data_IF_020023488218
#
_entry.id   IF_020023488218
#
_cell.length_a   1.000
_cell.length_b   1.000
_cell.length_c   1.000
_cell.angle_alpha   90.00
_cell.angle_beta   90.00
_cell.angle_gamma   90.00
#
_symmetry.space_group_name_H-M   'P 1'
#
loop_
_entity.id
_entity.type
_entity.pdbx_description
1 polymer ?
#
# COMPACT_ATOMS: atom_id res chain seq x y z
N UNK A 1 -16.48 -1.93 -6.60
CA UNK A 1 -17.74 -0.82 -6.44
C UNK A 1 -16.93 -0.05 -5.24
N UNK A 2 -15.76 0.50 -5.67
CA UNK A 2 -15.08 1.65 -4.44
C UNK A 2 -14.66 3.11 -5.05
N UNK A 3 -14.86 2.87 -6.50
CA UNK A 3 -14.35 4.24 -7.18
C UNK A 3 -15.21 5.43 -7.23
N UNK A 4 -16.15 5.61 -6.47
CA UNK A 4 -16.79 6.70 -6.05
C UNK A 4 -17.22 7.01 -4.99
N UNK A 5 -16.86 6.65 -4.10
CA UNK A 5 -16.84 7.05 -2.66
C UNK A 5 -15.12 7.42 -2.30
N UNK A 6 -15.43 8.79 -1.28
CA UNK A 6 -14.37 9.36 -0.63
C UNK A 6 -13.46 8.59 0.36
N UNK A 7 -12.27 8.02 0.44
CA UNK A 7 -11.52 7.88 1.31
C UNK A 7 -11.77 7.79 2.37
N UNK A 8 -11.99 7.22 3.54
CA UNK A 8 -12.83 7.56 5.19
C UNK A 8 -11.93 7.91 5.86
N UNK A 9 -10.55 7.38 5.56
CA UNK A 9 -9.64 8.12 6.71
C UNK A 9 -8.41 8.90 5.88
N UNK A 10 -8.45 9.96 6.39
CA UNK A 10 -7.33 11.34 5.53
C UNK A 10 -6.55 11.64 6.62
N UNK A 11 -5.28 11.92 6.14
CA UNK A 11 -3.90 12.30 7.23
C UNK A 11 -3.43 11.17 8.16
N UNK A 12 -3.91 9.63 7.82
CA UNK A 12 -3.47 8.34 8.86
C UNK A 12 -2.31 8.16 8.34
N UNK A 13 -1.07 7.95 8.68
CA UNK A 13 0.56 7.60 8.49
C UNK A 13 0.65 6.17 9.17
N UNK A 14 0.30 5.57 9.83
CA UNK A 14 0.47 4.71 9.81
C UNK A 14 -1.13 3.83 10.07
N UNK A 15 -1.41 2.37 9.93
CA UNK A 15 -2.33 1.43 10.43
C UNK A 15 -1.41 0.07 10.75
N UNK A 16 -2.08 -0.07 11.71
CA UNK A 16 -1.76 -1.70 12.67
C UNK A 16 -3.12 -2.55 12.59
N UNK A 17 -2.73 -3.66 12.03
CA UNK A 17 -3.51 -4.53 11.92
C UNK A 17 -3.17 -5.69 12.99
N UNK A 18 -3.92 -6.66 13.41
CA UNK A 18 -3.92 -7.61 14.23
C UNK A 18 -5.29 -8.79 13.56
N UNK A 19 -4.09 -9.60 12.95
CA UNK A 19 -4.41 -10.58 12.30
C UNK A 19 -4.50 -12.30 13.43
N UNK A 20 -5.57 -12.55 14.01
CA UNK A 20 -5.77 -13.00 14.95
C UNK A 20 -5.38 -14.69 14.50
N UNK A 21 -5.63 -14.95 13.12
CA UNK A 21 -6.27 -16.51 12.42
C UNK A 21 -4.99 -15.77 11.22
N UNK A 22 -4.04 -17.23 10.94
CA UNK A 22 -3.57 -17.33 9.90
C UNK A 22 -4.17 -16.87 8.55
N UNK A 23 -3.96 -15.70 7.44
CA UNK A 23 -4.88 -15.57 6.44
C UNK A 23 -3.82 -16.15 4.90
N UNK A 24 -4.50 -16.91 4.40
CA UNK A 24 -3.88 -18.14 3.35
C UNK A 24 -4.18 -16.94 2.17
N UNK A 25 -3.61 -16.04 1.29
CA UNK A 25 -3.76 -15.56 0.06
C UNK A 25 -4.61 -14.28 -0.05
N UNK A 26 -4.55 -13.51 0.88
CA UNK A 26 -5.32 -12.35 0.93
C UNK A 26 -4.57 -11.26 1.27
N UNK A 27 -3.31 -11.05 0.92
CA UNK A 27 -2.39 -10.08 1.73
C UNK A 27 -2.60 -8.70 0.66
N UNK A 28 -3.04 -9.21 -0.48
CA UNK A 28 -3.11 -8.01 -1.78
C UNK A 28 -4.81 -7.77 -1.61
N UNK A 29 -5.29 -8.78 -1.39
CA UNK A 29 -6.65 -7.89 -1.23
C UNK A 29 -7.11 -6.69 0.40
N UNK A 30 -6.40 -7.17 1.26
CA UNK A 30 -5.89 -6.40 2.59
C UNK A 30 -5.32 -5.05 2.21
N UNK A 31 -4.31 -5.66 1.79
CA UNK A 31 -3.64 -3.97 1.46
C UNK A 31 -4.30 -3.41 0.15
N UNK A 32 -4.86 -3.78 -0.55
CA UNK A 32 -6.18 -3.09 -1.92
C UNK A 32 -6.99 -2.09 -0.96
N UNK A 33 -7.46 -3.51 0.28
CA UNK A 33 -8.89 -2.27 0.88
C UNK A 33 -8.16 -1.60 2.21
N UNK A 34 -7.21 -1.26 2.45
CA UNK A 34 -6.32 -0.43 3.43
C UNK A 34 -5.98 0.20 2.60
N UNK A 35 -5.58 0.53 1.46
CA UNK A 35 -4.88 1.71 0.58
C UNK A 35 -6.09 2.57 0.00
N UNK A 36 -7.11 1.94 -0.01
CA UNK A 36 -8.62 2.09 -0.55
C UNK A 36 -9.14 3.33 0.73
N UNK A 37 -9.06 2.70 1.49
CA UNK A 37 -9.26 3.44 3.02
C UNK A 37 -8.63 4.48 3.28
N UNK A 38 -7.37 4.56 3.36
CA UNK A 38 -6.56 5.72 3.61
C UNK A 38 -5.31 5.42 2.55
N UNK A 39 -5.20 6.57 1.51
CA UNK A 39 -4.62 6.82 0.26
C UNK A 39 -3.29 7.37 0.50
N UNK A 40 -2.94 8.04 1.75
CA UNK A 40 -1.87 8.00 2.08
C UNK A 40 -1.17 7.99 3.10
N UNK A 41 -0.73 6.84 3.33
CA UNK A 41 -0.28 5.83 4.04
C UNK A 41 1.11 5.84 3.91
N UNK A 42 1.73 6.02 5.15
CA UNK A 42 3.02 5.64 5.24
C UNK A 42 3.69 4.69 5.58
N UNK A 43 3.20 3.59 6.73
CA UNK A 43 3.20 1.96 6.75
C UNK A 43 2.29 1.63 7.35
N UNK A 44 2.05 0.34 6.25
CA UNK A 44 1.18 -0.47 7.44
C UNK A 44 1.79 -1.79 7.74
N UNK A 45 0.91 -1.89 9.12
CA UNK A 45 1.76 -3.14 10.06
C UNK A 45 0.75 -4.17 10.28
N UNK A 46 1.26 -5.36 10.05
CA UNK A 46 0.27 -6.70 10.12
C UNK A 46 0.93 -7.46 11.21
N UNK A 47 0.59 -7.83 12.26
CA UNK A 47 1.04 -9.14 13.32
C UNK A 47 -0.08 -10.21 12.91
N UNK A 48 0.58 -11.31 12.40
CA UNK A 48 0.33 -12.22 11.94
C UNK A 48 1.37 -13.58 12.50
N UNK A 49 0.57 -13.99 13.39
CA UNK A 49 0.55 -15.18 13.89
C UNK A 49 2.49 -15.00 14.39
N UNK A 50 2.53 -13.72 15.35
CA UNK A 50 3.54 -13.09 16.31
C UNK A 50 5.25 -12.77 15.46
N UNK A 51 4.62 -12.86 14.41
CA UNK A 51 5.56 -12.08 13.19
C UNK A 51 4.79 -10.88 12.43
N UNK A 52 5.88 -9.76 13.18
CA UNK A 52 5.55 -8.12 12.72
C UNK A 52 5.91 -8.40 10.93
N UNK A 53 4.81 -8.30 10.22
CA UNK A 53 5.19 -7.69 8.49
C UNK A 53 5.07 -6.02 8.92
N UNK A 54 5.71 -5.61 7.95
CA UNK A 54 6.16 -3.96 7.27
C UNK A 54 5.77 -3.90 6.14
N UNK A 55 4.70 -3.36 5.77
CA UNK A 55 4.77 -2.08 4.42
C UNK A 55 5.09 -0.88 4.59
N UNK A 56 6.08 -0.04 3.99
CA UNK A 56 6.22 1.00 3.95
C UNK A 56 6.48 2.07 2.96
N UNK A 57 5.44 2.74 2.74
CA UNK A 57 5.34 3.34 1.45
C UNK A 57 6.08 5.03 1.20
N UNK A 58 6.58 5.08 0.35
CA UNK A 58 7.45 6.30 0.11
C UNK A 58 6.76 6.72 -1.33
N UNK A 59 6.39 8.45 -1.19
CA UNK A 59 5.53 8.66 -1.74
C UNK A 59 6.69 9.99 -2.51
N UNK A 60 6.40 10.44 -3.48
CA UNK A 60 6.67 11.49 -4.21
C UNK A 60 6.15 12.96 -4.27
N UNK A 61 6.96 13.96 -3.40
CA UNK A 61 6.37 14.74 -3.33
C UNK A 61 5.91 15.67 -4.63
N UNK A 62 4.81 16.62 -4.58
CA UNK A 62 3.99 16.71 -5.52
C UNK A 62 4.38 17.48 -6.74
N UNK A 63 5.47 17.81 -7.07
CA UNK A 63 5.92 18.61 -7.74
C UNK A 63 5.86 17.85 -9.42
N UNK A 64 5.38 16.94 -9.54
CA UNK A 64 5.09 16.34 -11.14
C UNK A 64 3.76 16.84 -11.66
N UNK A 65 3.65 17.96 -12.71
CA UNK A 65 2.39 18.10 -13.05
C UNK A 65 1.68 17.36 -13.83
N UNK A 66 1.48 15.80 -14.07
CA UNK A 66 1.02 14.98 -14.81
C UNK A 66 -0.37 14.36 -14.18
N UNK A 67 -1.43 15.54 -14.57
CA UNK A 67 -3.05 15.05 -15.14
C UNK A 67 -3.57 14.00 -15.48
N UNK A 68 -3.11 13.00 -14.44
CA UNK A 68 -3.91 11.70 -14.67
C UNK A 68 -5.05 11.29 -14.40
N UNK A 69 -5.83 11.39 -15.43
CA UNK A 69 -7.41 10.76 -14.99
C UNK A 69 -8.15 10.33 -13.78
N UNK A 70 -7.26 8.99 -12.82
CA UNK A 70 -8.25 8.87 -11.50
C UNK A 70 -8.38 9.91 -10.57
N UNK A 71 -7.64 10.93 -10.57
CA UNK A 71 -7.87 11.81 -9.48
C UNK A 71 -8.64 13.32 -9.92
N UNK A 72 -8.65 13.19 -11.05
CA UNK A 72 -9.58 14.50 -11.91
C UNK A 72 -10.48 15.14 -10.81
N UNK A 73 -11.46 14.54 -10.46
CA UNK A 73 -12.55 14.56 -9.53
C UNK A 73 -12.04 14.42 -8.03
N UNK A 74 -10.99 14.79 -7.43
CA UNK A 74 -10.76 14.27 -6.41
C UNK A 74 -9.25 15.98 -6.05
N UNK A 75 -9.82 16.31 -4.94
CA UNK A 75 -8.18 17.39 -4.48
C UNK A 75 -7.27 16.61 -3.88
N UNK A 76 -6.81 15.60 -4.36
CA UNK A 76 -5.62 14.76 -4.04
C UNK A 76 -5.17 14.17 -4.69
N UNK A 77 -3.64 13.77 -4.80
CA UNK A 77 -3.62 12.46 -5.65
C UNK A 77 -3.71 11.13 -5.01
N UNK A 78 -4.41 10.41 -5.67
CA UNK A 78 -4.18 8.64 -5.00
C UNK A 78 -2.62 8.50 -4.75
N UNK A 79 -2.73 7.13 -4.24
CA UNK A 79 -1.43 6.64 -4.12
C UNK A 79 -0.74 5.87 -5.09
N UNK A 80 -2.03 5.47 -6.07
CA UNK A 80 -1.13 5.11 -7.70
C UNK A 80 -0.46 6.07 -7.98
N UNK A 81 -0.10 7.30 -7.88
CA UNK A 81 0.24 8.25 -8.83
C UNK A 81 1.07 9.00 -7.45
N UNK A 82 1.14 8.85 -6.63
CA UNK A 82 2.36 9.59 -5.69
C UNK A 82 3.25 8.21 -5.29
N UNK A 83 3.25 6.74 -5.53
CA UNK A 83 3.62 6.05 -4.60
C UNK A 83 4.88 5.82 -5.57
N UNK A 84 6.01 5.64 -5.19
CA UNK A 84 7.42 5.61 -5.63
C UNK A 84 8.24 4.65 -5.37
N UNK A 85 7.91 4.16 -4.14
CA UNK A 85 8.97 3.16 -3.67
C UNK A 85 8.29 1.95 -2.17
N UNK A 86 8.38 0.86 -2.54
CA UNK A 86 7.11 0.45 -1.19
C UNK A 86 8.75 -0.65 -0.64
N UNK A 87 8.60 -0.77 0.54
CA UNK A 87 9.89 -1.35 1.35
C UNK A 87 9.32 -2.89 2.40
N UNK A 88 8.95 -3.49 1.92
CA UNK A 88 8.55 -4.77 2.46
C UNK A 88 9.46 -5.66 3.17
N UNK A 89 8.89 -6.13 4.60
CA UNK A 89 9.43 -6.48 5.91
C UNK A 89 9.02 -7.96 5.88
N UNK A 90 9.45 -9.12 6.04
CA UNK A 90 9.09 -10.13 6.74
C UNK A 90 7.80 -10.94 6.30
N UNK A 91 7.74 -10.75 4.99
CA UNK A 91 6.64 -11.45 4.10
C UNK A 91 7.59 -12.88 3.59
N UNK A 92 6.63 -13.86 2.94
CA UNK A 92 6.79 -14.94 2.52
C UNK A 92 7.34 -14.46 1.32
N UNK A 93 8.05 -15.34 0.73
CA UNK A 93 8.33 -15.11 -1.18
C UNK A 93 7.57 -15.27 -1.66
N UNK A 94 6.23 -15.88 -1.33
CA UNK A 94 4.84 -15.84 -2.19
C UNK A 94 4.48 -14.85 -2.08
N UNK A 95 3.85 -13.83 -1.06
CA UNK A 95 3.54 -12.57 -0.35
C UNK A 95 4.51 -11.17 -1.21
N UNK A 96 5.50 -12.03 -1.37
CA UNK A 96 6.27 -10.65 -2.00
C UNK A 96 6.05 -10.50 -3.51
N UNK A 97 5.96 -11.57 -4.17
CA UNK A 97 5.56 -11.75 -5.33
C UNK A 97 3.93 -11.51 -5.75
N UNK A 98 3.00 -12.01 -4.98
CA UNK A 98 1.95 -11.20 -5.07
C UNK A 98 1.70 -9.89 -5.02
N UNK A 99 2.48 -9.37 -4.06
CA UNK A 99 2.97 -7.60 -3.76
C UNK A 99 2.79 -6.80 -4.52
N UNK A 100 4.65 -7.56 -5.06
CA UNK A 100 5.07 -7.29 -6.07
C UNK A 100 4.22 -6.39 -7.86
N UNK A 101 3.82 -7.70 -8.17
CA UNK A 101 2.92 -7.78 -8.88
C UNK A 101 1.57 -7.29 -9.77
N UNK A 102 0.82 -6.65 -7.65
CA UNK A 102 -0.01 -6.02 -7.22
C UNK A 102 0.65 -4.50 -7.82
N UNK A 103 1.99 -4.02 -6.78
CA UNK A 103 2.20 -2.38 -7.07
C UNK A 103 2.86 -2.25 -8.81
N UNK A 104 3.45 -3.23 -9.29
CA UNK A 104 3.55 -2.88 -10.54
C UNK A 104 2.36 -2.57 -11.77
N UNK A 105 1.39 -3.11 -11.21
CA UNK A 105 0.49 -3.43 -12.19
C UNK A 105 -0.52 -2.14 -11.66
N UNK A 106 -0.66 -1.63 -10.69
CA UNK A 106 -1.57 -0.59 -10.03
C UNK A 106 -0.89 0.82 -10.12
N UNK A 107 0.03 1.11 -9.47
CA UNK A 107 1.13 2.08 -9.39
C UNK A 107 2.62 2.39 -10.57
N UNK A 108 3.06 3.57 -10.85
CA UNK A 108 4.63 3.97 -11.45
C UNK A 108 4.96 3.78 -10.38
N UNK A 109 5.60 2.82 -9.89
CA UNK A 109 6.86 2.35 -8.85
C UNK A 109 7.54 2.48 -9.67
N UNK A 110 8.82 2.57 -8.89
CA UNK A 110 10.00 2.90 -9.71
C UNK A 110 10.95 1.87 -8.62
N UNK A 111 10.75 1.59 -7.43
CA UNK A 111 11.06 0.46 -6.96
C UNK A 111 10.74 -0.61 -5.79
N UNK A 112 10.73 -1.52 -5.91
CA UNK A 112 10.09 -2.25 -4.42
C UNK A 112 11.47 -3.26 -3.43
N UNK A 113 11.38 -2.54 -2.51
CA UNK A 113 12.87 -3.25 -1.64
C UNK A 113 12.67 -4.41 -1.07
N UNK A 114 13.23 -5.37 -0.92
CA UNK A 114 12.99 -6.23 0.50
C UNK A 114 14.29 -6.14 1.43
N UNK A 115 13.04 -5.94 2.29
CA UNK A 115 14.07 -5.56 3.88
C UNK A 115 14.27 -7.29 4.53
N UNK A 116 16.02 -7.69 4.65
CA UNK A 116 16.28 -8.80 5.29
C UNK A 116 15.64 -8.60 7.09
N UNK A 117 14.86 -10.01 7.36
CA UNK A 117 14.96 -9.70 8.94
C UNK A 117 16.22 -9.63 9.68
N UNK A 118 15.98 -8.90 10.55
CA UNK A 118 16.80 -8.38 11.55
C UNK A 118 16.99 -10.01 12.88
#
# INVERSE_FOLDING_TARGET
MRVNLLPPLYATNNLHVDIEKRWKHLVVEVVDSLLWISPQLDTISFNEARVLKTLKFIHEDASNEDEKSCCASLPWKCWRHKLKQVKMQNFSCMEQQELRDYFFTNAHISEIIDVPSE
#
